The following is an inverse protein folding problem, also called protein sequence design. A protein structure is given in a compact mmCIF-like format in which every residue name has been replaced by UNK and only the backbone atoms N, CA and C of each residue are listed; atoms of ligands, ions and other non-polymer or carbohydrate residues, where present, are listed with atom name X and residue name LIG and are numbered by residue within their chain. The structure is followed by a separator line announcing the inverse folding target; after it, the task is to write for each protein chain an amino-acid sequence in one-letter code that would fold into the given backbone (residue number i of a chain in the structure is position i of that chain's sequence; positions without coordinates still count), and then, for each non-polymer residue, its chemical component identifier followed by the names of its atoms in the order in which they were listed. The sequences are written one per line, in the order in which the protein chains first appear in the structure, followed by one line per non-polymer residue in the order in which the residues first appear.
data_IF_304737915594
#
_entry.id   IF_304737915594
#
_cell.length_a   1.000
_cell.length_b   1.000
_cell.length_c   1.000
_cell.angle_alpha   90.00
_cell.angle_beta   90.00
_cell.angle_gamma   90.00
#
_symmetry.space_group_name_H-M   'P 1'
#
loop_
_entity.id
_entity.type
_entity.pdbx_description
1 polymer ?
#
# COMPACT_ATOMS: atom_id res chain seq x y z
N UNK A 1 12.92 -0.68 -33.71
CA UNK A 1 12.92 -0.31 -31.74
C UNK A 1 12.69 -0.43 -30.79
N UNK A 2 11.67 -1.42 -30.70
CA UNK A 2 10.57 -1.70 -29.68
C UNK A 2 10.79 -1.46 -28.49
N UNK A 3 9.85 -0.50 -27.75
CA UNK A 3 10.69 -0.27 -25.82
C UNK A 3 9.93 -1.55 -25.41
N UNK A 4 10.74 -2.21 -24.43
CA UNK A 4 10.45 -2.81 -23.51
C UNK A 4 9.10 -2.74 -22.79
N UNK A 5 8.05 -3.78 -23.09
CA UNK A 5 6.82 -3.63 -22.51
C UNK A 5 6.92 -3.73 -21.06
N UNK A 6 6.41 -2.46 -20.58
CA UNK A 6 6.43 -2.64 -19.01
C UNK A 6 5.39 -3.65 -18.55
N UNK A 7 6.61 -4.54 -18.14
CA UNK A 7 5.41 -5.96 -17.37
C UNK A 7 4.56 -5.58 -16.92
N UNK A 8 3.43 -6.15 -16.73
CA UNK A 8 2.02 -5.82 -15.69
C UNK A 8 2.49 -6.34 -14.01
N UNK A 9 3.05 -6.12 -13.08
CA UNK A 9 3.25 -6.50 -11.99
C UNK A 9 2.14 -6.54 -11.11
N UNK A 10 1.76 -7.68 -10.74
CA UNK A 10 1.10 -8.00 -9.73
C UNK A 10 1.52 -7.85 -8.30
N UNK A 11 1.01 -6.47 -7.51
CA UNK A 11 1.33 -6.58 -6.42
C UNK A 11 1.70 -7.30 -5.59
N UNK A 12 3.06 -7.54 -5.11
CA UNK A 12 3.51 -8.75 -4.35
C UNK A 12 3.39 -7.57 -2.71
N UNK A 13 2.60 -8.61 -1.93
CA UNK A 13 2.74 -8.29 -0.71
C UNK A 13 4.25 -7.83 0.16
N UNK A 14 5.30 -7.78 -0.47
CA UNK A 14 6.33 -7.09 -0.42
C UNK A 14 6.21 -5.48 -0.68
N UNK A 15 5.61 -5.38 -1.71
CA UNK A 15 5.80 -4.16 -2.13
C UNK A 15 4.79 -3.33 -1.09
N UNK A 16 3.58 -3.48 -0.58
CA UNK A 16 2.60 -3.33 0.32
C UNK A 16 3.40 -2.66 1.47
N UNK A 17 4.41 -4.18 2.03
CA UNK A 17 5.40 -3.55 3.21
C UNK A 17 6.84 -2.50 3.23
N UNK A 18 7.10 -2.59 2.06
CA UNK A 18 7.70 -1.71 1.37
C UNK A 18 7.55 -0.49 1.52
N UNK A 19 6.59 0.07 0.36
CA UNK A 19 6.44 1.49 0.08
C UNK A 19 4.57 1.97 0.65
N UNK A 20 4.03 0.93 0.74
CA UNK A 20 2.57 0.93 1.60
C UNK A 20 2.10 2.07 2.46
N UNK A 21 3.73 2.60 3.16
CA UNK A 21 3.65 3.31 4.37
C UNK A 21 4.62 4.36 4.47
N UNK A 22 3.68 5.38 5.20
CA UNK A 22 4.93 6.66 5.26
C UNK A 22 6.19 6.95 6.08
N UNK A 23 6.12 5.72 7.31
CA UNK A 23 6.94 6.33 7.96
C UNK A 23 7.96 4.87 8.03
N UNK A 24 9.02 4.33 8.11
CA UNK A 24 9.48 3.41 8.06
C UNK A 24 10.08 3.00 9.31
N UNK A 25 9.96 2.11 10.17
CA UNK A 25 10.88 2.65 11.59
C UNK A 25 11.99 1.86 11.64
N UNK A 26 12.82 2.66 11.60
CA UNK A 26 14.52 1.89 12.03
C UNK A 26 14.71 0.98 13.49
N UNK A 27 15.24 0.24 13.64
CA UNK A 27 15.58 -0.68 14.54
C UNK A 27 14.78 -0.78 16.14
N UNK A 28 13.19 -1.13 15.44
CA UNK A 28 12.33 -1.79 16.37
C UNK A 28 12.31 -3.15 16.78
N UNK A 29 13.50 -3.40 17.30
CA UNK A 29 13.52 -4.42 18.03
C UNK A 29 11.88 -5.38 18.62
N UNK A 30 11.10 -6.35 17.67
CA UNK A 30 10.14 -6.94 18.08
C UNK A 30 10.37 -7.39 19.77
N UNK A 31 9.41 -6.56 20.37
CA UNK A 31 8.99 -7.24 22.34
C UNK A 31 8.40 -7.93 22.05
N UNK A 32 9.63 -9.19 21.74
CA UNK A 32 9.27 -10.87 22.19
C UNK A 32 9.82 -10.50 24.19
N UNK A 33 8.61 -11.56 24.34
CA UNK A 33 8.58 -11.48 25.63
C UNK A 33 9.89 -11.67 26.46
N UNK A 34 10.37 -10.87 27.45
CA UNK A 34 10.65 -11.18 28.76
C UNK A 34 11.26 -13.00 29.15
N UNK A 35 11.84 -13.34 28.68
CA UNK A 35 12.28 -14.92 29.19
C UNK A 35 14.00 -15.06 29.48
N UNK A 36 14.60 -14.54 30.29
CA UNK A 36 16.10 -15.04 30.45
C UNK A 36 16.35 -16.73 30.79
N UNK A 37 17.57 -16.91 29.69
CA UNK A 37 18.32 -17.86 30.69
C UNK A 37 19.16 -18.66 29.43
N UNK A 38 20.34 -18.78 29.32
CA UNK A 38 21.21 -20.13 28.54
C UNK A 38 22.26 -18.99 27.77
N UNK A 39 23.61 -19.35 28.34
CA UNK A 39 25.09 -19.27 27.34
C UNK A 39 24.45 -20.34 26.16
N UNK A 40 25.60 -19.93 24.53
CA UNK A 40 26.28 -20.88 24.24
C UNK A 40 27.40 -19.80 23.11
N UNK A 41 28.33 -20.40 23.62
CA UNK A 41 29.59 -19.88 22.60
C UNK A 41 29.52 -20.00 21.05
N UNK A 42 29.88 -18.98 20.21
CA UNK A 42 31.09 -19.13 19.09
C UNK A 42 30.57 -19.17 17.72
N UNK A 43 31.29 -19.37 16.47
CA UNK A 43 31.97 -18.00 16.04
C UNK A 43 31.40 -17.50 15.08
N UNK A 44 32.22 -16.36 14.28
CA UNK A 44 31.58 -15.72 13.00
C UNK A 44 32.25 -16.59 11.87
N UNK A 45 31.35 -16.53 10.91
CA UNK A 45 32.17 -16.59 9.31
C UNK A 45 31.56 -15.65 8.08
N UNK A 46 32.53 -14.44 7.85
CA UNK A 46 32.16 -14.01 6.93
C UNK A 46 31.89 -14.85 5.42
N UNK A 47 31.01 -14.59 4.91
CA UNK A 47 31.04 -14.74 3.32
C UNK A 47 30.37 -13.48 2.72
N UNK A 48 31.63 -12.83 2.59
CA UNK A 48 31.22 -11.58 1.30
C UNK A 48 30.60 -12.64 0.13
N UNK A 49 29.60 -12.48 -0.98
CA UNK A 49 29.20 -12.78 -2.05
C UNK A 49 28.57 -11.46 -2.78
N UNK A 50 29.29 -10.98 -3.95
CA UNK A 50 29.08 -9.87 -4.68
C UNK A 50 27.69 -10.80 -5.37
N UNK A 51 26.88 -10.54 -5.29
CA UNK A 51 25.80 -10.40 -5.79
C UNK A 51 25.08 -8.69 -6.30
N UNK A 52 25.72 -8.19 -7.61
CA UNK A 52 25.27 -7.18 -8.57
C UNK A 52 23.95 -8.17 -8.86
N UNK A 53 22.49 -8.03 -8.28
CA UNK A 53 21.75 -7.82 -8.87
C UNK A 53 21.06 -6.68 -9.33
N UNK A 54 21.75 -6.24 -10.36
CA UNK A 54 20.99 -5.17 -11.01
C UNK A 54 19.26 -4.74 -10.71
N UNK A 55 18.96 -4.33 -9.70
CA UNK A 55 17.95 -4.36 -9.08
C UNK A 55 17.18 -3.18 -10.64
N UNK A 56 16.15 -3.67 -10.80
CA UNK A 56 15.20 -2.85 -11.99
C UNK A 56 15.11 -1.41 -11.36
N UNK A 57 15.81 -0.47 -12.26
CA UNK A 57 14.74 0.87 -11.65
C UNK A 57 13.70 1.42 -11.43
N UNK A 58 13.66 1.03 -10.10
CA UNK A 58 11.86 1.04 -10.11
C UNK A 58 11.59 2.68 -10.05
N UNK A 59 10.37 2.85 -11.42
CA UNK A 59 9.66 3.67 -11.77
C UNK A 59 8.30 3.83 -11.13
N UNK A 60 8.85 4.06 -9.92
CA UNK A 60 7.48 4.40 -8.92
C UNK A 60 7.09 5.78 -8.69
N UNK A 61 6.21 6.51 -9.16
CA UNK A 61 5.52 7.81 -8.81
C UNK A 61 5.36 8.03 -7.21
N UNK A 62 5.38 6.86 -6.24
CA UNK A 62 5.35 6.93 -5.10
C UNK A 62 6.12 7.96 -4.70
N UNK A 63 6.29 8.29 -3.32
CA UNK A 63 7.00 8.60 -2.35
C UNK A 63 8.11 8.02 -1.74
N UNK A 64 9.20 7.45 -1.55
CA UNK A 64 10.00 6.74 -0.56
C UNK A 64 8.98 7.03 0.74
N UNK A 65 9.40 6.18 1.76
CA UNK A 65 8.58 5.90 2.87
C UNK A 65 10.08 6.77 3.71
N UNK A 66 9.78 7.74 4.36
CA UNK A 66 10.81 8.62 5.59
C UNK A 66 11.45 7.37 6.83
N UNK A 67 12.51 7.45 6.60
CA UNK A 67 12.97 6.52 7.44
C UNK A 67 13.17 7.18 9.08
N UNK A 68 12.60 6.59 9.56
CA UNK A 68 12.27 7.27 10.97
C UNK A 68 12.71 6.60 11.84
N UNK A 69 14.19 6.89 13.06
CA UNK A 69 14.07 6.70 14.33
C UNK A 69 13.88 6.25 14.91
N UNK A 70 13.74 5.32 16.10
CA UNK A 70 13.03 5.52 17.15
C UNK A 70 12.66 6.64 18.14
N UNK A 71 13.63 7.64 18.35
CA UNK A 71 13.61 9.22 19.56
C UNK A 71 12.49 9.72 18.24
N UNK A 72 12.91 9.87 16.76
CA UNK A 72 11.78 10.70 16.03
C UNK A 72 10.60 10.12 16.08
N UNK A 73 10.43 8.83 15.81
CA UNK A 73 9.26 8.25 15.83
C UNK A 73 8.23 8.14 17.05
N UNK A 74 9.34 8.16 18.40
CA UNK A 74 8.67 8.71 19.80
C UNK A 74 8.40 10.06 19.91
N UNK A 75 8.95 10.83 19.36
CA UNK A 75 8.67 12.69 19.07
C UNK A 75 7.40 12.45 18.27
N UNK A 76 6.88 11.91 17.33
CA UNK A 76 6.00 12.11 16.31
C UNK A 76 4.76 11.97 17.15
N UNK A 77 4.96 10.23 17.70
CA UNK A 77 3.93 10.03 18.62
C UNK A 77 3.17 10.77 19.83
N UNK A 78 4.28 11.50 20.14
CA UNK A 78 4.46 12.31 21.54
C UNK A 78 3.26 13.77 21.26
N UNK A 79 3.54 14.04 19.89
CA UNK A 79 2.91 15.15 19.41
C UNK A 79 1.75 15.04 19.00
N UNK A 80 1.21 13.81 18.10
CA UNK A 80 0.26 13.24 18.10
C UNK A 80 -0.97 13.16 19.18
N UNK A 81 -0.05 12.72 20.27
CA UNK A 81 -0.91 12.22 21.65
C UNK A 81 -1.28 13.90 22.31
N UNK A 82 -0.31 15.23 21.81
CA UNK A 82 -0.20 15.78 22.77
C UNK A 82 -1.65 16.64 21.58
N UNK A 83 -1.82 16.69 20.78
CA UNK A 83 -2.78 17.40 20.07
C UNK A 83 -4.16 16.64 20.15
N UNK A 84 -4.21 15.16 20.31
CA UNK A 84 -5.48 14.42 20.82
C UNK A 84 -6.08 14.83 22.18
N UNK A 85 -4.97 15.47 22.94
CA UNK A 85 -4.74 15.34 24.53
C UNK A 85 -6.13 15.71 25.00
N UNK A 86 -6.88 16.00 26.17
CA UNK A 86 -7.57 16.57 26.97
C UNK A 86 -9.55 16.00 26.71
N UNK A 87 -9.87 14.76 26.37
CA UNK A 87 -10.88 14.26 26.06
C UNK A 87 -11.18 12.99 26.84
N UNK A 88 -9.70 12.59 27.04
CA UNK A 88 -9.69 11.29 27.67
C UNK A 88 -9.74 11.68 29.54
N UNK A 89 -10.81 10.63 30.23
CA UNK A 89 -11.15 10.18 31.66
C UNK A 89 -9.17 10.10 32.30
N UNK A 90 -8.65 10.67 33.54
CA UNK A 90 -7.80 9.89 33.89
C UNK A 90 -7.47 8.47 34.22
N UNK A 91 -6.33 8.08 33.36
CA UNK A 91 -6.41 6.55 33.34
C UNK A 91 -6.84 5.75 31.76
N UNK A 92 -7.55 6.10 31.22
CA UNK A 92 -7.90 5.48 30.07
C UNK A 92 -7.22 5.88 28.96
N UNK A 93 -7.20 5.13 27.94
CA UNK A 93 -6.45 4.79 26.16
C UNK A 93 -7.21 5.88 25.50
N UNK A 94 -6.48 6.49 24.58
CA UNK A 94 -6.94 7.09 23.80
C UNK A 94 -7.15 6.71 22.53
N UNK A 95 -8.39 6.29 22.13
CA UNK A 95 -8.40 5.55 20.60
C UNK A 95 -8.35 6.16 19.24
N UNK A 96 -8.50 7.59 19.46
CA UNK A 96 -8.30 8.36 18.41
C UNK A 96 -6.88 8.81 18.10
N UNK A 97 -5.61 8.09 18.96
CA UNK A 97 -4.19 8.48 18.87
C UNK A 97 -3.87 7.58 17.37
N UNK A 98 -4.14 6.21 17.87
CA UNK A 98 -4.49 5.45 16.58
C UNK A 98 -4.57 5.47 15.56
N UNK A 99 -6.22 5.63 15.47
CA UNK A 99 -6.65 6.31 14.21
C UNK A 99 -6.14 7.05 13.40
N UNK A 100 -5.90 8.52 14.03
CA UNK A 100 -4.57 9.64 13.68
C UNK A 100 -3.22 9.15 12.87
N UNK A 101 -2.37 8.11 13.87
CA UNK A 101 -1.34 7.49 13.58
C UNK A 101 -1.76 6.50 12.28
N UNK A 102 -2.77 5.76 12.42
CA UNK A 102 -3.16 4.55 11.07
C UNK A 102 -3.56 5.88 9.88
N UNK A 103 -3.95 6.91 9.83
CA UNK A 103 -4.20 7.80 8.65
C UNK A 103 -2.75 8.51 8.05
N UNK A 104 -2.20 9.06 9.15
CA UNK A 104 -1.03 9.64 8.46
C UNK A 104 0.06 8.10 8.24
N UNK A 105 -0.09 7.22 8.64
CA UNK A 105 0.78 5.69 8.11
C UNK A 105 0.13 5.76 6.45
N UNK A 106 -0.79 5.42 6.23
CA UNK A 106 -1.73 5.04 5.33
C UNK A 106 -2.09 6.20 4.12
N UNK A 107 -1.32 7.61 4.19
CA UNK A 107 -1.19 8.37 3.13
C UNK A 107 -1.51 7.76 1.48
N UNK A 108 -0.29 7.03 1.59
CA UNK A 108 -0.05 6.73 0.46
C UNK A 108 -0.55 5.32 -0.65
N UNK A 109 -1.80 5.14 0.19
CA UNK A 109 -2.55 3.67 0.14
C UNK A 109 -3.51 4.07 -1.04
N UNK A 110 -3.55 5.48 -1.26
CA UNK A 110 -4.93 5.87 -2.58
C UNK A 110 -4.19 5.36 -3.76
N UNK A 111 -2.71 5.91 -4.26
CA UNK A 111 -2.39 5.87 -5.48
C UNK A 111 -1.87 4.43 -5.76
N UNK A 112 -1.47 3.84 -4.24
CA UNK A 112 -0.77 2.25 -4.76
C UNK A 112 -1.98 1.54 -4.81
N UNK A 113 -3.42 1.39 -4.78
CA UNK A 113 -4.48 1.05 -4.97
C UNK A 113 -5.14 1.79 -6.49
N UNK A 114 -5.44 2.49 -6.86
CA UNK A 114 -5.52 3.21 -8.47
C UNK A 114 -4.41 2.80 -9.21
N UNK A 115 -3.34 2.83 -9.33
CA UNK A 115 -2.01 2.07 -9.61
C UNK A 115 -2.35 0.23 -9.83
N UNK A 116 -2.71 -0.14 -8.78
CA UNK A 116 -3.10 -1.49 -8.70
C UNK A 116 -4.20 -1.90 -9.82
N UNK A 117 -5.09 -1.06 -9.89
CA UNK A 117 -6.39 -0.87 -10.56
C UNK A 117 -6.06 -1.62 -11.62
N UNK A 118 -5.29 -0.40 -12.01
CA UNK A 118 -5.07 0.02 -13.98
C UNK A 118 -4.27 -1.34 -14.54
N UNK A 119 -2.88 -1.58 -13.38
CA UNK A 119 -2.33 -2.58 -14.03
C UNK A 119 -3.05 -4.36 -14.17
N UNK A 120 -4.12 -4.14 -13.03
CA UNK A 120 -4.57 -5.77 -13.07
C UNK A 120 -5.96 -4.91 -14.02
N UNK A 121 -6.04 -4.43 -15.09
CA UNK A 121 -7.32 -3.65 -15.86
C UNK A 121 -6.19 -3.94 -17.39
N UNK A 122 -4.91 -3.65 -17.15
CA UNK A 122 -4.28 -3.64 -18.47
C UNK A 122 -3.91 -5.28 -18.56
N UNK A 123 -3.32 -5.69 -17.40
CA UNK A 123 -3.36 -7.34 -17.83
C UNK A 123 -4.51 -8.11 -17.78
N UNK A 124 -5.44 -7.89 -17.62
CA UNK A 124 -6.78 -8.53 -18.31
C UNK A 124 -7.24 -8.31 -19.65
N UNK A 125 -6.73 -7.03 -19.63
CA UNK A 125 -6.71 -7.05 -21.41
C UNK A 125 -5.77 -7.18 -22.20
N UNK A 126 -5.00 -7.39 -21.71
CA UNK A 126 -3.99 -8.04 -22.46
C UNK A 126 -4.30 -9.57 -22.91
N UNK A 127 -4.59 -10.18 -21.84
CA UNK A 127 -4.77 -11.66 -21.77
C UNK A 127 -6.21 -11.86 -22.59
N UNK A 128 -7.02 -11.03 -22.94
CA UNK A 128 -8.12 -11.35 -23.45
C UNK A 128 -7.83 -11.05 -25.08
N UNK A 129 -6.70 -10.28 -25.55
CA UNK A 129 -6.48 -10.00 -26.76
C UNK A 129 -5.44 -10.80 -26.80
N UNK A 130 -4.41 -11.85 -26.11
CA UNK A 130 -3.76 -13.41 -26.34
C UNK A 130 -4.34 -14.17 -26.66
N UNK A 131 -5.54 -14.36 -26.05
CA UNK A 131 -6.43 -15.45 -25.85
C UNK A 131 -7.15 -15.23 -27.51
N UNK A 132 -7.65 -14.30 -27.56
CA UNK A 132 -8.94 -14.20 -28.89
C UNK A 132 -7.68 -14.67 -30.01
N UNK A 133 -6.02 -13.85 -29.96
CA UNK A 133 -5.85 -14.39 -31.61
C UNK A 133 -5.12 -15.58 -31.36
N UNK A 134 -5.20 -16.80 -29.88
CA UNK A 134 -5.15 -18.07 -30.23
C UNK A 134 -6.48 -18.87 -30.99
N UNK A 135 -7.40 -18.38 -30.09
CA UNK A 135 -8.44 -18.85 -30.39
C UNK A 135 -9.85 -18.62 -31.77
N UNK A 136 -9.51 -17.45 -32.46
CA UNK A 136 -10.37 -16.64 -33.37
C UNK A 136 -9.22 -17.31 -34.86
N UNK A 137 -11.11 -17.93 -35.20
CA UNK A 137 -10.48 -18.74 -36.58
C UNK A 137 -10.36 -17.46 -37.67
N UNK A 138 -9.70 -17.78 -38.87
CA UNK A 138 -8.40 -16.92 -39.37
C UNK A 138 -10.02 -15.93 -40.22
N UNK A 139 -11.53 -16.03 -40.31
CA UNK A 139 -12.26 -15.47 -40.58
C UNK A 139 -13.14 -14.70 -39.95
N UNK A 140 -12.45 -14.58 -38.70
CA UNK A 140 -12.80 -13.57 -37.49
C UNK A 140 -11.68 -13.22 -37.12
N UNK A 141 -11.52 -11.57 -37.46
CA UNK A 141 -10.66 -11.33 -37.12
C UNK A 141 -10.33 -10.58 -35.32
N UNK A 142 -9.80 -10.72 -35.02
CA UNK A 142 -9.51 -10.66 -33.29
C UNK A 142 -10.25 -9.36 -32.78
N UNK A 143 -9.83 -8.15 -33.25
CA UNK A 143 -10.19 -6.48 -33.18
C UNK A 143 -11.61 -6.65 -32.72
N UNK A 144 -12.38 -7.43 -34.20
CA UNK A 144 -14.08 -6.93 -34.14
C UNK A 144 -14.94 -7.78 -32.84
N UNK A 145 -13.97 -8.86 -32.53
CA UNK A 145 -14.49 -9.92 -31.31
C UNK A 145 -14.57 -8.79 -30.11
N UNK A 146 -13.03 -8.55 -29.62
CA UNK A 146 -12.28 -7.25 -28.37
C UNK A 146 -13.42 -6.24 -28.67
N UNK A 147 -13.68 -5.68 -29.88
CA UNK A 147 -14.18 -4.43 -29.98
C UNK A 147 -15.98 -4.25 -29.58
N UNK A 148 -16.61 -5.97 -29.53
CA UNK A 148 -18.47 -5.96 -29.74
C UNK A 148 -18.38 -7.12 -28.39
N UNK A 149 -17.57 -7.43 -28.07
CA UNK A 149 -18.31 -8.53 -26.64
C UNK A 149 -17.25 -8.27 -25.31
N UNK A 150 -15.70 -8.03 -25.60
CA UNK A 150 -14.98 -7.84 -24.65
C UNK A 150 -14.63 -6.27 -24.20
N UNK A 151 -14.77 -5.44 -24.76
CA UNK A 151 -14.38 -3.65 -24.44
C UNK A 151 -15.55 -3.41 -22.66
N UNK A 152 -16.62 -3.57 -23.54
CA UNK A 152 -17.50 -3.00 -22.21
C UNK A 152 -17.82 -4.09 -21.09
N UNK A 153 -17.57 -5.24 -21.48
CA UNK A 153 -17.30 -5.57 -19.78
C UNK A 153 -15.67 -5.80 -19.23
N UNK A 154 -14.89 -5.25 -19.72
CA UNK A 154 -14.08 -4.89 -19.25
C UNK A 154 -14.11 -3.88 -18.72
N UNK A 155 -14.22 -2.66 -19.67
CA UNK A 155 -15.02 -1.51 -18.66
C UNK A 155 -15.50 -1.50 -17.68
N UNK A 156 -16.51 -2.23 -17.45
CA UNK A 156 -17.67 -2.47 -16.69
C UNK A 156 -17.25 -2.93 -14.92
N UNK A 157 -15.95 -3.73 -15.49
CA UNK A 157 -15.13 -4.46 -14.34
C UNK A 157 -14.18 -3.31 -14.08
N UNK A 158 -13.72 -2.37 -14.57
CA UNK A 158 -12.86 -1.26 -14.34
C UNK A 158 -13.58 -0.55 -13.08
N UNK A 159 -14.86 0.41 -14.14
CA UNK A 159 -15.69 1.18 -13.54
C UNK A 159 -15.95 0.56 -11.55
N UNK A 160 -16.40 -0.71 -11.95
CA UNK A 160 -16.72 -1.46 -10.57
C UNK A 160 -15.59 -1.21 -9.78
N UNK A 161 -14.65 -1.71 -10.23
CA UNK A 161 -13.24 -1.65 -9.44
C UNK A 161 -12.72 -0.59 -8.58
N UNK A 162 -13.27 0.73 -9.87
CA UNK A 162 -12.70 2.04 -9.00
C UNK A 162 -13.90 2.90 -8.54
N UNK A 163 -15.41 2.36 -8.55
CA UNK A 163 -16.56 2.75 -7.56
C UNK A 163 -16.04 2.19 -6.10
N UNK A 164 -15.75 0.71 -6.17
CA UNK A 164 -14.91 -0.23 -4.24
C UNK A 164 -13.94 0.77 -4.09
N UNK A 165 -12.74 0.94 -4.69
CA UNK A 165 -11.91 1.85 -4.31
C UNK A 165 -12.22 3.30 -3.98
N UNK A 166 -13.41 3.77 -4.30
CA UNK A 166 -13.79 5.23 -3.72
C UNK A 166 -14.74 4.90 -2.41
N UNK A 167 -15.63 3.54 -2.38
CA UNK A 167 -15.72 3.67 -1.25
C UNK A 167 -15.00 3.22 0.32
N UNK A 168 -13.94 2.48 -0.21
CA UNK A 168 -12.83 2.19 1.18
C UNK A 168 -11.96 3.45 1.17
N UNK A 169 -11.80 4.55 -0.01
CA UNK A 169 -11.36 5.64 0.40
C UNK A 169 -12.01 6.63 1.34
N UNK A 170 -13.51 6.50 0.99
CA UNK A 170 -14.36 7.05 1.70
C UNK A 170 -15.07 6.97 2.87
N UNK A 171 -14.36 5.70 3.30
CA UNK A 171 -14.55 4.56 4.60
C UNK A 171 -13.12 5.59 5.42
N UNK A 172 -12.43 5.48 4.45
CA UNK A 172 -11.32 5.86 5.17
C UNK A 172 -11.36 7.52 5.88
N UNK A 173 -11.84 8.14 4.76
CA UNK A 173 -12.01 10.05 5.02
C UNK A 173 -13.21 10.15 6.12
N UNK A 174 -14.06 9.34 6.38
CA UNK A 174 -15.39 9.12 6.92
C UNK A 174 -14.78 9.27 8.76
N UNK A 175 -13.61 8.47 8.73
CA UNK A 175 -13.49 8.16 10.20
C UNK A 175 -12.48 9.62 10.34
N UNK A 176 -11.64 10.26 9.74
CA UNK A 176 -11.40 11.55 9.58
C UNK A 176 -12.41 12.75 10.34
N UNK A 177 -13.08 12.66 9.29
CA UNK A 177 -14.59 14.14 9.34
C UNK A 177 -15.17 13.76 10.56
N UNK A 178 -15.22 12.47 10.83
CA UNK A 178 -15.98 11.95 12.22
C UNK A 178 -15.14 12.70 13.43
N UNK A 179 -14.10 12.39 13.13
CA UNK A 179 -12.58 12.98 14.34
C UNK A 179 -12.68 14.45 14.32
N UNK A 180 -12.72 15.05 13.16
CA UNK A 180 -12.80 16.92 13.02
C UNK A 180 -14.03 17.47 13.86
N UNK A 181 -15.21 16.77 13.21
CA UNK A 181 -16.71 17.02 13.63
C UNK A 181 -16.99 16.87 15.01
N UNK A 182 -16.39 15.95 15.27
CA UNK A 182 -16.44 15.38 17.04
C UNK A 182 -15.61 16.56 17.83
N UNK A 183 -14.38 16.99 17.29
CA UNK A 183 -13.79 17.63 17.82
C UNK A 183 -14.65 19.49 17.87
N UNK A 184 -14.81 19.65 17.15
CA UNK A 184 -15.27 20.87 16.85
C UNK A 184 -16.99 21.32 17.61
N UNK A 185 -17.76 20.74 18.20
CA UNK A 185 -19.17 20.58 18.33
C UNK A 185 -19.07 19.98 19.68
N UNK A 186 -18.17 20.05 20.61
CA UNK A 186 -17.99 19.49 21.86
C UNK A 186 -16.99 21.23 22.23
N UNK A 187 -17.53 22.08 22.47
CA UNK A 187 -17.00 23.41 23.33
C UNK A 187 -17.21 22.89 24.74
N UNK A 188 -16.16 22.57 25.54
CA UNK A 188 -16.03 23.01 26.91
C UNK A 188 -16.43 23.65 27.48
#
# INVERSE_FOLDING_TARGET
MLSPSKSARLWSTKEMSEIGHKYKFEGLVSLEGDGSDGDADTPASGVNSDQDEVEPELDWTLPVPEVLCQSKALSWVKTVLICTRGRELPGNFNPLLIVELFWEQSENWQELAEDHLQDVSKLCSNFVIDLLRDICPADVPPPRVQASVVEESLKSRMEAGEAELKKLLQDRKRWYQLLIWRIEIEPG
#
